data_IF_637353328935
#
_entry.id   IF_637353328935
#
_cell.length_a   1.000
_cell.length_b   1.000
_cell.length_c   1.000
_cell.angle_alpha   90.00
_cell.angle_beta   90.00
_cell.angle_gamma   90.00
#
_symmetry.space_group_name_H-M   'P 1'
#
loop_
_entity.id
_entity.type
_entity.pdbx_description
1 polymer ?
#
# COMPACT_ATOMS: atom_id res chain seq x y z
N UNK A 1 -13.26 30.21 -44.84
CA UNK A 1 -12.60 30.57 -43.21
C UNK A 1 -13.20 30.36 -41.72
N UNK A 2 -14.59 29.95 -41.85
CA UNK A 2 -14.70 29.56 -40.22
C UNK A 2 -14.55 28.11 -39.85
N UNK A 3 -14.51 27.22 -41.10
CA UNK A 3 -14.37 25.83 -40.51
C UNK A 3 -12.72 25.23 -40.13
N UNK A 4 -11.83 26.04 -40.22
CA UNK A 4 -10.47 26.07 -39.57
C UNK A 4 -10.44 26.66 -38.51
N UNK A 5 -10.96 27.41 -37.86
CA UNK A 5 -11.52 27.87 -36.00
C UNK A 5 -11.87 27.14 -35.63
N UNK A 6 -13.02 26.06 -36.11
CA UNK A 6 -14.02 25.32 -35.17
C UNK A 6 -13.29 24.12 -34.99
N UNK A 7 -12.25 23.50 -36.13
CA UNK A 7 -11.60 22.46 -35.70
C UNK A 7 -10.33 22.61 -34.93
N UNK A 8 -9.44 24.00 -34.78
CA UNK A 8 -8.22 23.80 -33.96
C UNK A 8 -9.19 24.36 -32.43
N UNK A 9 -10.51 24.98 -31.97
CA UNK A 9 -11.80 25.25 -30.70
C UNK A 9 -11.57 23.76 -30.23
N UNK A 10 -11.66 21.98 -31.54
CA UNK A 10 -12.47 21.37 -30.91
C UNK A 10 -10.70 20.78 -30.86
N UNK A 11 -9.86 20.72 -30.99
CA UNK A 11 -8.72 20.29 -30.79
C UNK A 11 -7.59 20.49 -29.44
N UNK A 12 -7.94 22.31 -29.57
CA UNK A 12 -7.57 22.84 -27.69
C UNK A 12 -8.61 21.74 -27.20
N UNK A 13 -9.94 22.16 -27.05
CA UNK A 13 -11.18 21.22 -25.96
C UNK A 13 -10.25 19.84 -25.43
N UNK A 14 -10.28 19.44 -26.86
CA UNK A 14 -9.96 17.78 -26.40
C UNK A 14 -8.10 18.03 -25.60
N UNK A 15 -7.73 18.55 -26.09
CA UNK A 15 -6.05 18.60 -25.18
C UNK A 15 -6.11 19.14 -24.14
N UNK A 16 -7.05 19.73 -23.37
CA UNK A 16 -6.99 20.50 -22.56
C UNK A 16 -7.71 19.04 -21.35
N UNK A 17 -9.03 18.59 -22.12
CA UNK A 17 -9.85 17.57 -21.43
C UNK A 17 -8.56 16.38 -20.84
N UNK A 18 -7.89 16.04 -21.63
CA UNK A 18 -6.96 15.04 -21.48
C UNK A 18 -5.51 15.32 -21.12
N UNK A 19 -4.95 17.00 -20.89
CA UNK A 19 -4.32 17.39 -19.76
C UNK A 19 -4.79 17.25 -18.06
N UNK A 20 -6.38 17.81 -18.20
CA UNK A 20 -6.86 17.43 -16.58
C UNK A 20 -7.45 16.06 -16.49
N UNK A 21 -7.72 14.99 -17.43
CA UNK A 21 -7.60 13.43 -17.46
C UNK A 21 -6.06 12.94 -16.66
N UNK A 22 -4.82 13.78 -16.69
CA UNK A 22 -3.69 13.12 -16.74
C UNK A 22 -3.39 14.26 -15.37
N UNK A 23 -3.93 14.86 -14.90
CA UNK A 23 -3.26 15.59 -13.83
C UNK A 23 -3.46 14.96 -12.45
N UNK A 24 -2.25 15.00 -12.19
CA UNK A 24 -1.43 13.91 -11.15
C UNK A 24 -2.74 14.51 -9.79
N UNK A 25 -2.71 13.39 -9.31
CA UNK A 25 -3.98 13.89 -7.83
C UNK A 25 -2.80 13.46 -7.14
N UNK A 26 -3.06 14.73 -5.81
CA UNK A 26 -2.62 14.33 -5.00
C UNK A 26 -2.46 13.30 -4.09
N UNK A 27 -1.22 12.38 -4.53
CA UNK A 27 -1.16 11.36 -3.61
C UNK A 27 -0.54 11.35 -2.18
N UNK A 28 -1.37 11.01 -1.18
CA UNK A 28 -1.03 11.26 0.36
C UNK A 28 0.20 9.88 0.62
N UNK A 29 0.95 10.96 0.66
CA UNK A 29 2.47 9.69 0.48
C UNK A 29 2.45 8.73 1.94
N UNK A 30 1.67 7.33 1.96
CA UNK A 30 1.73 6.96 2.59
C UNK A 30 3.24 6.56 3.41
N UNK A 31 2.57 6.54 4.61
CA UNK A 31 4.36 6.37 5.82
C UNK A 31 4.76 4.82 5.92
N UNK A 32 3.63 3.96 5.01
CA UNK A 32 4.30 2.25 4.94
C UNK A 32 3.40 1.73 4.18
N UNK A 33 3.63 0.51 4.36
CA UNK A 33 2.56 -0.51 3.42
C UNK A 33 2.22 -1.63 4.34
N UNK A 34 3.10 -1.92 5.53
CA UNK A 34 2.78 -3.05 6.27
C UNK A 34 3.34 -4.29 6.01
N UNK A 35 3.05 -5.34 6.61
CA UNK A 35 3.62 -6.59 6.52
C UNK A 35 2.51 -7.94 5.71
N UNK A 36 3.13 -8.76 5.39
CA UNK A 36 2.37 -10.07 5.24
C UNK A 36 3.16 -11.20 5.59
N UNK A 37 2.09 -11.56 5.84
CA UNK A 37 1.84 -13.21 6.62
C UNK A 37 2.94 -14.42 5.55
N UNK A 38 3.50 -14.99 6.18
CA UNK A 38 5.05 -15.87 5.38
C UNK A 38 4.27 -16.99 5.14
N UNK A 39 4.65 -17.41 7.04
CA UNK A 39 4.05 -18.56 7.47
C UNK A 39 3.88 -18.73 8.98
N UNK A 40 3.28 -19.86 9.35
CA UNK A 40 2.66 -20.37 10.85
C UNK A 40 3.45 -21.24 11.90
N UNK A 41 4.10 -21.39 12.72
CA UNK A 41 4.29 -22.55 13.20
C UNK A 41 3.87 -22.31 14.56
N UNK A 42 3.34 -23.74 15.09
CA UNK A 42 2.67 -23.68 16.44
C UNK A 42 4.74 -23.81 17.81
N UNK A 43 3.67 -23.12 18.46
CA UNK A 43 5.04 -23.25 19.56
C UNK A 43 4.97 -24.36 20.68
N UNK A 44 5.84 -24.61 21.13
CA UNK A 44 6.18 -25.31 22.01
C UNK A 44 4.86 -25.30 22.95
N UNK A 45 4.54 -24.24 23.81
CA UNK A 45 3.47 -23.87 24.64
C UNK A 45 2.31 -23.66 24.36
N UNK A 46 1.38 -24.48 22.99
CA UNK A 46 0.15 -24.25 22.28
C UNK A 46 0.10 -23.20 22.40
N UNK A 47 0.97 -22.04 21.57
CA UNK A 47 0.86 -20.39 21.20
C UNK A 47 1.02 -21.15 19.54
N UNK A 48 1.46 -19.92 18.66
CA UNK A 48 1.65 -19.47 17.40
C UNK A 48 2.90 -18.50 17.40
N UNK A 49 3.76 -19.41 16.36
CA UNK A 49 4.19 -18.03 15.82
C UNK A 49 3.98 -17.80 14.58
N UNK A 50 3.56 -16.89 14.14
CA UNK A 50 3.46 -15.68 12.86
C UNK A 50 5.12 -15.03 12.09
N UNK A 51 5.40 -15.43 10.91
CA UNK A 51 6.72 -15.22 10.43
C UNK A 51 6.06 -14.34 9.40
N UNK A 52 6.73 -12.92 9.54
CA UNK A 52 6.07 -11.71 8.76
C UNK A 52 6.96 -11.13 8.03
N UNK A 53 6.60 -10.32 6.77
CA UNK A 53 7.72 -9.99 5.60
C UNK A 53 7.03 -8.74 5.36
N UNK A 54 8.00 -7.83 5.41
CA UNK A 54 7.50 -6.19 5.15
C UNK A 54 7.43 -6.41 3.09
N UNK A 55 5.66 -5.39 2.98
CA UNK A 55 5.41 -5.93 1.83
C UNK A 55 5.85 -4.79 0.90
N UNK A 56 5.95 -3.88 1.20
CA UNK A 56 7.20 -3.18 0.18
C UNK A 56 7.92 -1.83 1.19
N UNK A 57 9.01 -2.01 1.27
CA UNK A 57 10.36 -1.41 1.83
C UNK A 57 10.03 0.39 1.39
N UNK A 58 10.29 1.21 2.17
CA UNK A 58 10.12 2.84 2.64
C UNK A 58 11.17 2.94 3.53
N UNK A 59 11.25 4.05 3.55
CA UNK A 59 12.57 5.27 4.27
C UNK A 59 12.05 6.19 5.18
N UNK A 60 10.89 6.69 5.20
CA UNK A 60 10.18 8.00 5.56
C UNK A 60 10.40 8.08 7.21
N UNK A 61 11.03 7.24 7.62
CA UNK A 61 11.06 7.48 9.40
C UNK A 61 12.63 6.33 9.44
N UNK A 62 12.92 6.14 8.64
CA UNK A 62 13.60 5.62 8.78
C UNK A 62 14.40 3.81 8.36
N UNK A 63 14.82 3.19 7.74
CA UNK A 63 14.61 1.91 7.03
C UNK A 63 13.67 1.07 8.11
N UNK A 64 12.68 0.27 7.03
CA UNK A 64 12.18 -0.86 7.56
C UNK A 64 12.53 -2.08 8.18
N UNK A 65 11.94 -2.43 9.02
CA UNK A 65 12.01 -3.91 9.31
C UNK A 65 11.58 -5.14 8.67
N UNK A 66 12.27 -5.69 8.11
CA UNK A 66 12.36 -6.50 6.73
C UNK A 66 11.27 -7.80 7.33
N UNK A 67 11.66 -8.12 8.52
CA UNK A 67 10.95 -10.15 8.92
C UNK A 67 11.05 -9.61 10.16
N UNK A 68 9.48 -9.66 11.07
CA UNK A 68 9.28 -9.62 12.36
C UNK A 68 8.88 -10.95 12.68
N UNK A 69 8.92 -11.40 13.89
CA UNK A 69 8.15 -12.61 14.30
C UNK A 69 6.80 -12.70 15.11
N UNK A 70 5.62 -13.20 15.13
CA UNK A 70 4.50 -12.38 16.11
C UNK A 70 4.18 -13.92 17.01
N UNK A 71 4.27 -13.43 18.13
CA UNK A 71 4.42 -14.56 19.13
C UNK A 71 2.74 -14.55 19.56
N UNK A 72 1.74 -15.01 19.47
CA UNK A 72 0.38 -15.47 20.34
C UNK A 72 0.43 -16.65 20.61
N UNK A 73 0.00 -16.28 22.29
CA UNK A 73 -0.23 -17.25 23.23
C UNK A 73 -1.61 -16.72 23.97
N UNK A 74 -2.59 -17.83 24.11
CA UNK A 74 -3.28 -17.74 25.67
C UNK A 74 -3.19 -17.61 26.72
N UNK A 75 -3.28 -16.62 26.89
CA UNK A 75 -2.68 -16.40 28.73
C UNK A 75 -3.77 -17.15 29.52
N UNK A 76 -5.26 -17.22 29.67
CA UNK A 76 -5.55 -17.56 30.30
C UNK A 76 -5.21 -19.74 31.01
N UNK A 77 -5.23 -19.45 32.10
CA UNK A 77 -5.61 -20.77 32.89
C UNK A 77 -6.56 -20.95 33.02
N UNK A 78 -7.12 -22.58 31.60
CA UNK A 78 -7.74 -23.47 31.89
C UNK A 78 -8.08 -24.22 33.48
N UNK A 79 -7.54 -23.98 34.64
CA UNK A 79 -8.00 -24.87 35.38
C UNK A 79 -9.78 -25.05 35.77
N UNK A 80 -8.99 -26.35 35.24
CA UNK A 80 -10.48 -27.45 35.16
C UNK A 80 -10.14 -28.37 36.98
#
# INVERSE_FOLDING_TARGET
MASSSSSLAFSLSLLLALILCFSPTQSYKTIGKGYRLVSIEESPDGGFIGYLQVKQKNKIYGSDITTLRLFVKHETDSHH
#
